data_IF_468168303908
#
_entry.id   IF_468168303908
#
_cell.length_a   1.000
_cell.length_b   1.000
_cell.length_c   1.000
_cell.angle_alpha   90.00
_cell.angle_beta   90.00
_cell.angle_gamma   90.00
#
_symmetry.space_group_name_H-M   'P 1'
#
loop_
_entity.id
_entity.type
_entity.pdbx_description
1 polymer ?
#
# COMPACT_ATOMS: atom_id res chain seq x y z
N UNK A 1 27.28 -9.17 18.67
CA UNK A 1 27.52 -8.81 17.86
C UNK A 1 27.30 -9.84 16.22
N UNK A 2 28.58 -10.52 16.63
CA UNK A 2 28.69 -11.38 15.71
C UNK A 2 27.60 -12.27 14.55
N UNK A 3 26.99 -13.00 15.82
CA UNK A 3 25.44 -13.64 15.73
C UNK A 3 24.10 -13.17 15.27
N UNK A 4 24.15 -11.65 15.46
CA UNK A 4 23.06 -10.63 15.19
C UNK A 4 23.15 -10.41 13.37
N UNK A 5 24.13 -10.05 12.87
CA UNK A 5 24.91 -9.63 11.83
C UNK A 5 25.07 -11.16 10.60
N UNK A 6 25.25 -12.23 11.49
CA UNK A 6 25.38 -13.48 10.81
C UNK A 6 23.67 -13.74 10.54
N UNK A 7 23.14 -13.40 11.10
CA UNK A 7 21.18 -13.74 10.96
C UNK A 7 20.75 -12.59 9.94
N UNK A 8 21.35 -11.54 10.22
CA UNK A 8 20.71 -10.58 9.12
C UNK A 8 21.04 -11.01 7.84
N UNK A 9 22.03 -11.49 7.46
CA UNK A 9 22.99 -11.85 6.45
C UNK A 9 22.35 -13.14 6.07
N UNK A 10 21.79 -13.87 6.57
CA UNK A 10 21.15 -14.97 6.33
C UNK A 10 19.34 -15.14 6.27
N UNK A 11 18.94 -13.62 6.32
CA UNK A 11 17.51 -13.73 6.03
C UNK A 11 17.42 -12.91 4.99
N UNK A 12 18.77 -12.09 5.05
CA UNK A 12 18.93 -11.35 3.27
C UNK A 12 19.12 -12.73 2.13
N UNK A 13 20.00 -13.09 2.30
CA UNK A 13 20.49 -14.71 1.02
C UNK A 13 19.17 -15.09 0.76
N UNK A 14 18.25 -15.01 1.89
CA UNK A 14 16.93 -16.28 1.97
C UNK A 14 16.23 -14.89 0.73
N UNK A 15 16.01 -13.30 0.88
CA UNK A 15 15.34 -12.86 0.69
C UNK A 15 14.56 -12.44 -1.08
N UNK A 16 15.95 -12.73 -1.54
CA UNK A 16 15.73 -12.92 -2.82
C UNK A 16 15.12 -14.60 -3.59
N UNK A 17 15.37 -15.26 -2.61
CA UNK A 17 14.32 -16.46 -3.27
C UNK A 17 12.80 -15.86 -2.76
N UNK A 18 12.50 -15.52 -1.68
CA UNK A 18 11.28 -14.70 -1.32
C UNK A 18 10.63 -14.38 -2.18
N UNK A 19 11.46 -12.64 -2.82
CA UNK A 19 11.07 -12.18 -3.92
C UNK A 19 10.69 -12.38 -5.17
N UNK A 20 11.78 -13.82 -5.69
CA UNK A 20 11.61 -14.62 -6.72
C UNK A 20 10.18 -15.38 -6.23
N UNK A 21 9.76 -15.63 -5.48
CA UNK A 21 8.89 -16.79 -5.58
C UNK A 21 7.20 -15.95 -5.40
N UNK A 22 7.48 -14.66 -5.20
CA UNK A 22 6.15 -13.54 -5.43
C UNK A 22 6.27 -13.05 -6.82
N UNK A 23 7.36 -13.13 -7.65
CA UNK A 23 7.67 -13.01 -8.68
C UNK A 23 6.96 -14.41 -9.79
N UNK A 24 6.79 -15.12 -9.22
CA UNK A 24 6.06 -16.58 -9.87
C UNK A 24 5.09 -16.97 -9.50
N UNK A 25 4.39 -15.99 -8.30
CA UNK A 25 3.18 -16.26 -7.62
C UNK A 25 1.69 -16.54 -8.76
N UNK A 26 0.94 -17.63 -8.27
CA UNK A 26 -0.40 -17.68 -8.91
C UNK A 26 -1.22 -16.81 -9.61
N UNK A 27 -1.04 -15.40 -8.82
CA UNK A 27 -1.84 -14.48 -9.68
C UNK A 27 -1.11 -13.55 -10.61
N UNK A 28 0.10 -14.04 -11.41
CA UNK A 28 0.77 -13.41 -12.16
C UNK A 28 0.93 -14.23 -12.84
N UNK A 29 1.46 -15.79 -13.04
CA UNK A 29 1.90 -17.17 -13.97
C UNK A 29 0.35 -17.58 -14.40
N UNK A 30 -0.36 -17.57 -13.58
CA UNK A 30 -1.53 -18.38 -14.11
C UNK A 30 -3.63 -17.75 -14.22
N UNK A 31 -3.28 -16.38 -13.34
CA UNK A 31 -4.26 -15.14 -13.69
C UNK A 31 -3.61 -14.18 -14.53
N UNK A 32 -2.53 -13.70 -14.88
CA UNK A 32 -2.19 -13.10 -16.64
C UNK A 32 -2.14 -11.63 -15.52
N UNK A 33 -1.79 -11.75 -14.28
CA UNK A 33 -1.61 -10.35 -13.87
C UNK A 33 -0.65 -9.77 -14.13
N UNK A 34 -0.12 -8.69 -14.52
CA UNK A 34 1.23 -8.40 -14.59
C UNK A 34 1.74 -7.42 -13.84
N UNK A 35 2.85 -7.35 -13.00
CA UNK A 35 2.94 -6.00 -12.29
C UNK A 35 3.32 -4.66 -13.35
N UNK A 36 2.50 -3.55 -12.67
CA UNK A 36 2.18 -2.32 -12.78
C UNK A 36 3.85 -1.90 -13.23
N UNK A 37 4.54 -1.02 -13.77
CA UNK A 37 5.03 -0.25 -13.93
C UNK A 37 5.24 0.77 -12.60
N UNK A 38 5.84 1.05 -11.99
CA UNK A 38 5.67 2.21 -11.01
C UNK A 38 6.69 3.01 -11.01
N UNK A 39 5.82 4.38 -11.48
CA UNK A 39 7.29 5.90 -11.26
C UNK A 39 7.72 5.49 -10.08
N UNK A 40 9.16 5.83 -10.38
CA UNK A 40 10.48 5.94 -9.64
C UNK A 40 10.88 6.96 -8.28
N UNK A 41 11.04 6.92 -7.73
CA UNK A 41 11.73 8.78 -6.97
C UNK A 41 12.55 8.22 -5.83
N UNK A 42 13.51 9.44 -6.32
CA UNK A 42 14.69 9.62 -5.31
C UNK A 42 14.11 10.33 -3.90
N UNK A 43 14.22 9.78 -2.53
CA UNK A 43 14.50 10.52 -1.45
C UNK A 43 14.45 11.65 -1.56
N UNK A 44 15.36 12.31 -2.18
CA UNK A 44 15.63 14.00 -2.35
C UNK A 44 14.14 14.58 -2.83
N UNK A 45 13.36 13.93 -3.69
CA UNK A 45 12.28 14.61 -4.60
C UNK A 45 11.55 14.67 -3.93
N UNK A 46 10.97 14.00 -2.56
CA UNK A 46 9.59 13.91 -2.05
C UNK A 46 10.00 14.77 -0.38
N UNK A 47 9.39 15.73 -0.42
CA UNK A 47 9.14 16.19 0.86
C UNK A 47 8.03 15.14 2.29
N UNK A 48 8.63 15.02 2.92
CA UNK A 48 7.99 14.74 4.16
C UNK A 48 7.30 15.51 5.46
N UNK A 49 5.87 15.16 5.34
CA UNK A 49 5.29 15.96 6.23
C UNK A 49 4.95 15.11 7.69
N UNK A 50 4.42 15.42 8.54
CA UNK A 50 4.19 14.58 9.40
C UNK A 50 3.73 13.32 9.81
N UNK A 51 3.95 12.67 10.62
CA UNK A 51 4.47 11.22 10.81
C UNK A 51 2.93 10.39 11.04
N UNK A 52 2.18 9.47 10.10
CA UNK A 52 0.72 9.14 10.17
C UNK A 52 1.15 7.89 11.03
N UNK A 53 1.88 6.81 11.11
CA UNK A 53 1.70 6.08 11.77
C UNK A 53 2.99 5.29 12.06
N UNK A 54 3.36 4.42 12.91
CA UNK A 54 4.68 3.59 13.33
C UNK A 54 4.39 2.31 13.57
N UNK A 55 5.03 1.59 13.00
CA UNK A 55 4.31 -0.09 12.70
C UNK A 55 6.01 -0.60 13.59
N UNK A 56 5.74 -1.72 13.22
CA UNK A 56 7.06 -2.83 14.66
C UNK A 56 8.48 -2.42 13.89
N UNK A 57 8.77 -2.45 12.57
CA UNK A 57 9.75 -1.44 11.95
C UNK A 57 9.35 -0.89 11.18
N UNK A 58 8.49 -0.12 10.32
CA UNK A 58 7.86 1.50 9.56
C UNK A 58 7.50 2.46 10.24
N UNK A 59 7.89 3.48 9.13
CA UNK A 59 7.42 4.43 9.56
C UNK A 59 6.56 4.94 8.41
N UNK A 60 5.16 5.56 8.24
CA UNK A 60 4.62 6.37 7.62
C UNK A 60 4.46 7.38 8.14
N UNK A 61 4.44 8.70 6.42
CA UNK A 61 4.58 9.82 7.05
C UNK A 61 3.86 10.54 5.78
N UNK A 62 3.18 11.54 5.94
CA UNK A 62 2.75 12.49 4.83
C UNK A 62 3.47 12.71 3.53
N UNK A 63 3.13 12.83 2.19
CA UNK A 63 3.42 13.33 1.36
C UNK A 63 3.97 14.84 1.08
N UNK A 64 4.14 16.02 1.34
CA UNK A 64 3.53 17.50 1.18
C UNK A 64 3.79 18.03 0.00
N UNK A 65 4.71 17.23 -0.78
CA UNK A 65 5.33 18.20 -2.56
C UNK A 65 5.93 16.70 -2.63
N UNK A 66 6.49 17.29 -4.21
CA UNK A 66 7.12 16.09 -5.26
C UNK A 66 8.24 17.51 -5.76
N UNK A 67 9.38 17.42 -5.57
CA UNK A 67 10.16 18.11 -5.97
C UNK A 67 11.42 17.73 -7.01
N UNK A 68 10.75 17.39 -8.44
CA UNK A 68 10.83 16.25 -9.60
C UNK A 68 12.14 17.35 -9.92
N UNK A 69 13.10 16.64 -9.94
CA UNK A 69 14.53 17.22 -10.44
C UNK A 69 14.11 16.36 -12.03
N UNK A 70 15.07 17.46 -12.92
CA UNK A 70 15.32 17.04 -14.36
C UNK A 70 15.67 15.39 -14.50
N UNK A 71 14.77 14.87 -15.13
CA UNK A 71 15.55 13.33 -15.51
C UNK A 71 16.88 13.72 -16.13
N UNK A 72 17.63 13.07 -16.19
CA UNK A 72 19.10 13.59 -16.92
C UNK A 72 18.43 12.75 -18.34
N UNK A 73 18.84 14.06 -19.54
CA UNK A 73 18.17 13.54 -20.92
C UNK A 73 19.08 11.86 -20.78
N UNK A 74 18.31 10.79 -21.43
CA UNK A 74 19.33 9.52 -22.01
C UNK A 74 19.59 10.09 -23.39
N UNK A 75 20.77 10.62 -23.47
CA UNK A 75 21.52 10.23 -25.18
C UNK A 75 21.32 9.00 -25.29
N UNK A 76 20.64 8.69 -26.50
CA UNK A 76 20.09 7.96 -27.55
C UNK A 76 21.49 8.43 -28.45
N UNK A 77 22.58 7.87 -28.42
CA UNK A 77 23.55 7.70 -29.12
C UNK A 77 23.17 6.74 -30.68
N UNK A 78 22.64 7.94 -31.37
CA UNK A 78 22.68 6.54 -32.81
C UNK A 78 21.10 7.51 -33.36
N UNK A 79 21.11 8.70 -34.13
CA UNK A 79 21.15 9.01 -35.21
C UNK A 79 20.71 10.36 -35.79
N UNK A 80 21.95 11.13 -36.25
CA UNK A 80 22.00 12.32 -37.27
C UNK A 80 21.69 13.98 -36.92
N UNK A 81 21.99 14.54 -36.79
CA UNK A 81 22.63 15.93 -37.02
C UNK A 81 22.05 16.57 -38.50
N UNK A 82 21.38 17.07 -38.61
CA UNK A 82 21.43 19.04 -38.67
C UNK A 82 19.91 19.38 -38.32
N UNK A 83 19.89 20.02 -37.76
CA UNK A 83 20.22 21.74 -38.04
C UNK A 83 19.41 23.28 -36.70
N UNK A 84 20.14 23.93 -36.28
CA UNK A 84 19.93 24.80 -35.43
C UNK A 84 18.63 25.62 -35.27
N UNK A 85 17.71 25.81 -34.04
CA UNK A 85 17.10 27.10 -33.61
C UNK A 85 17.43 27.26 -32.62
N UNK A 86 18.04 28.46 -31.95
CA UNK A 86 17.85 28.91 -29.98
C UNK A 86 16.65 29.15 -29.81
N UNK A 87 16.20 28.99 -28.54
CA UNK A 87 15.13 30.09 -27.90
C UNK A 87 15.42 29.23 -26.14
N UNK A 88 15.02 30.61 -25.28
CA UNK A 88 15.73 30.56 -24.17
C UNK A 88 14.83 30.17 -23.21
N UNK A 89 15.58 29.84 -21.74
CA UNK A 89 15.34 29.29 -20.74
C UNK A 89 13.75 29.68 -20.46
N UNK A 90 12.57 28.82 -20.48
CA UNK A 90 11.49 28.84 -19.45
C UNK A 90 10.95 27.31 -19.18
N UNK A 91 10.62 27.30 -17.66
CA UNK A 91 9.79 25.91 -17.16
C UNK A 91 9.18 25.63 -17.67
N UNK A 92 9.48 24.45 -18.38
CA UNK A 92 8.05 23.98 -19.20
C UNK A 92 6.81 23.98 -18.16
N UNK A 93 6.09 24.99 -18.27
CA UNK A 93 4.05 24.81 -17.44
C UNK A 93 3.60 23.83 -18.57
N UNK A 94 3.46 22.93 -18.79
CA UNK A 94 2.62 21.48 -19.44
C UNK A 94 1.36 22.10 -19.07
N UNK A 95 0.87 23.29 -20.25
CA UNK A 95 -0.64 23.27 -20.34
C UNK A 95 -1.81 22.08 -20.20
N UNK A 96 -2.23 21.49 -19.03
CA UNK A 96 -3.42 20.51 -18.87
C UNK A 96 -4.82 21.19 -19.79
N UNK A 97 -4.93 20.94 -20.65
CA UNK A 97 -6.68 20.98 -21.39
C UNK A 97 -7.54 21.19 -20.24
N UNK A 98 -7.94 22.05 -20.48
CA UNK A 98 -9.28 22.29 -19.55
C UNK A 98 -10.09 21.60 -20.27
N UNK A 99 -11.10 20.31 -19.72
CA UNK A 99 -11.53 19.36 -19.41
C UNK A 99 -12.66 19.71 -18.62
N UNK A 100 -14.36 20.12 -18.93
CA UNK A 100 -14.91 20.54 -17.86
C UNK A 100 -15.36 18.98 -17.24
N UNK A 101 -15.83 19.44 -15.74
CA UNK A 101 -17.15 18.85 -14.76
C UNK A 101 -17.01 17.00 -15.39
N UNK A 102 -16.43 16.15 -15.28
CA UNK A 102 -16.87 14.94 -15.73
C UNK A 102 -16.70 13.87 -14.10
N UNK A 103 -18.01 13.17 -13.93
CA UNK A 103 -18.13 12.53 -12.43
C UNK A 103 -17.28 11.33 -12.33
N UNK A 104 -16.68 11.49 -10.76
CA UNK A 104 -16.68 10.81 -10.02
C UNK A 104 -16.05 9.17 -10.23
N UNK A 105 -15.37 8.63 -11.43
CA UNK A 105 -15.04 7.25 -11.84
C UNK A 105 -13.52 7.26 -12.60
N UNK A 106 -12.76 8.60 -12.79
CA UNK A 106 -11.89 8.32 -13.36
C UNK A 106 -10.49 9.24 -12.59
N UNK A 107 -10.05 8.29 -11.88
CA UNK A 107 -9.22 8.12 -11.07
C UNK A 107 -8.19 6.51 -11.17
N UNK A 108 -8.85 5.70 -12.23
CA UNK A 108 -8.48 4.72 -12.90
C UNK A 108 -7.79 4.72 -13.96
N UNK A 109 -7.74 5.52 -14.38
CA UNK A 109 -6.67 6.30 -15.67
C UNK A 109 -5.67 5.20 -15.54
N UNK A 110 -5.02 4.20 -16.21
CA UNK A 110 -3.82 3.29 -16.48
C UNK A 110 -3.08 4.62 -16.43
N UNK A 111 -2.11 4.25 -15.41
CA UNK A 111 -0.78 4.85 -15.73
C UNK A 111 0.24 4.75 -16.35
N UNK A 112 0.35 5.58 -17.64
CA UNK A 112 1.63 5.91 -18.21
C UNK A 112 2.57 6.53 -17.05
N UNK A 113 3.86 5.57 -16.88
CA UNK A 113 4.83 5.87 -16.35
C UNK A 113 5.46 7.63 -16.40
N UNK A 114 5.45 7.33 -18.00
CA UNK A 114 5.95 8.70 -18.34
C UNK A 114 5.15 9.76 -17.68
N UNK A 115 4.03 10.08 -17.39
CA UNK A 115 3.61 11.43 -17.10
C UNK A 115 2.91 11.05 -15.17
N UNK A 116 3.05 9.71 -15.14
CA UNK A 116 2.55 9.52 -13.56
C UNK A 116 3.63 10.61 -12.51
N UNK A 117 4.74 10.73 -12.19
CA UNK A 117 5.63 11.30 -11.82
C UNK A 117 4.92 12.83 -11.68
N UNK A 118 5.00 13.51 -12.95
CA UNK A 118 4.15 14.73 -13.00
C UNK A 118 2.91 15.48 -12.51
N UNK A 119 2.09 14.46 -12.80
CA UNK A 119 0.88 14.06 -11.90
C UNK A 119 0.85 13.99 -11.07
N UNK A 120 1.75 13.06 -9.98
CA UNK A 120 1.46 13.05 -8.59
C UNK A 120 2.17 14.69 -8.05
N UNK A 121 2.88 14.95 -8.47
CA UNK A 121 3.25 16.27 -8.06
C UNK A 121 2.52 17.35 -8.42
N UNK A 122 1.72 17.77 -9.25
CA UNK A 122 1.01 18.59 -9.43
C UNK A 122 -0.49 18.44 -8.49
N UNK A 123 -0.81 16.83 -8.46
CA UNK A 123 -1.91 16.45 -7.20
C UNK A 123 -1.80 15.98 -6.21
N UNK A 124 -0.52 16.22 -5.60
CA UNK A 124 -0.37 16.16 -4.17
C UNK A 124 -0.87 16.20 -3.43
N UNK A 125 -1.68 18.25 -2.87
CA UNK A 125 -2.87 18.07 -2.29
C UNK A 125 -3.99 18.34 -3.18
N UNK A 126 -5.04 17.82 -2.29
CA UNK A 126 -6.89 18.17 -2.68
C UNK A 126 -6.67 18.99 -1.81
N UNK A 127 -7.45 19.93 -2.43
CA UNK A 127 -8.22 21.26 -0.94
C UNK A 127 -7.54 21.04 0.18
N UNK A 128 -6.09 21.32 -0.03
CA UNK A 128 -5.25 21.47 0.72
C UNK A 128 -4.71 20.44 1.60
N UNK A 129 -5.21 19.54 1.49
CA UNK A 129 -5.13 17.85 2.18
C UNK A 129 -4.17 17.15 1.52
N UNK A 130 -2.98 16.54 1.96
CA UNK A 130 -2.06 15.67 1.37
C UNK A 130 -2.48 14.24 0.54
N UNK A 131 -2.48 14.31 -0.34
CA UNK A 131 -3.21 12.84 -1.45
C UNK A 131 -2.25 11.74 -1.10
N UNK A 132 -1.12 11.92 -1.06
CA UNK A 132 -0.01 10.59 -0.75
C UNK A 132 0.81 10.49 0.83
N UNK A 133 0.63 9.06 1.25
CA UNK A 133 1.61 8.59 2.28
C UNK A 133 2.69 8.22 1.68
N UNK A 134 3.69 7.95 2.46
CA UNK A 134 5.00 6.99 2.09
C UNK A 134 5.41 6.51 3.06
N UNK A 135 5.13 5.09 2.89
CA UNK A 135 6.01 4.01 3.94
C UNK A 135 7.81 4.26 3.69
N UNK A 136 8.41 3.79 5.08
CA UNK A 136 10.08 3.58 5.28
C UNK A 136 10.03 2.93 6.29
N UNK A 137 11.21 2.60 6.53
CA UNK A 137 11.95 1.92 7.66
C UNK A 137 12.06 2.98 8.94
N UNK A 138 11.99 2.83 9.94
CA UNK A 138 12.52 3.32 10.82
C UNK A 138 14.43 3.47 11.26
N UNK A 139 14.26 4.76 11.41
CA UNK A 139 16.26 4.79 10.92
C UNK A 139 17.12 4.36 12.93
N UNK A 140 16.02 3.70 13.53
CA UNK A 140 16.32 3.14 14.91
C UNK A 140 15.97 1.50 15.05
N UNK A 141 16.74 0.72 14.04
CA UNK A 141 16.87 -0.78 14.40
C UNK A 141 17.88 -1.79 14.00
N UNK A 142 17.75 -2.38 15.11
CA UNK A 142 18.80 -3.50 15.08
C UNK A 142 18.92 -4.27 13.56
N UNK A 143 20.10 -4.68 13.32
CA UNK A 143 20.61 -5.45 11.88
C UNK A 143 19.33 -6.52 11.47
N UNK A 144 18.95 -7.06 12.51
CA UNK A 144 18.05 -8.35 12.48
C UNK A 144 16.48 -7.95 12.08
N UNK A 145 16.14 -6.85 12.87
CA UNK A 145 14.77 -6.17 12.39
C UNK A 145 14.67 -4.95 10.82
N UNK A 146 16.41 -4.50 10.86
CA UNK A 146 16.45 -3.77 9.28
C UNK A 146 16.26 -4.75 8.22
N UNK A 147 16.82 -5.89 8.84
CA UNK A 147 16.46 -7.04 7.18
C UNK A 147 15.10 -7.80 6.80
N UNK A 148 14.65 -8.03 8.37
CA UNK A 148 13.28 -8.03 8.12
C UNK A 148 12.43 -7.20 7.64
N UNK A 149 12.45 -6.25 8.14
CA UNK A 149 11.59 -4.78 7.56
C UNK A 149 12.24 -4.50 5.80
N UNK A 150 13.29 -4.78 5.97
CA UNK A 150 13.18 -4.50 4.09
C UNK A 150 12.71 -5.81 3.79
N UNK A 151 12.48 -6.78 3.70
CA UNK A 151 12.23 -7.99 3.03
C UNK A 151 10.47 -7.81 3.11
N UNK A 152 9.83 -7.59 4.49
CA UNK A 152 8.38 -7.27 4.23
C UNK A 152 7.94 -6.15 3.46
N UNK A 153 8.47 -5.12 3.28
CA UNK A 153 8.57 -4.09 2.98
C UNK A 153 8.57 -4.00 0.89
N UNK A 154 9.43 -5.16 0.81
CA UNK A 154 10.08 -5.77 -0.66
C UNK A 154 8.39 -6.24 -0.63
N UNK A 155 8.37 -7.29 -0.21
CA UNK A 155 6.88 -8.30 -0.53
C UNK A 155 5.55 -7.49 -1.00
N UNK A 156 6.01 -6.52 0.33
CA UNK A 156 4.42 -5.73 -0.44
C UNK A 156 3.96 -4.77 -1.49
N UNK A 157 5.54 -3.92 -1.65
CA UNK A 157 5.43 -3.60 -3.03
C UNK A 157 5.31 -4.42 -3.99
N UNK A 158 5.64 -5.65 -4.19
CA UNK A 158 5.33 -6.64 -5.07
C UNK A 158 4.07 -7.06 -5.38
N UNK A 159 3.50 -7.58 -4.05
CA UNK A 159 1.99 -8.11 -3.88
C UNK A 159 1.20 -6.82 -4.68
N UNK A 160 1.28 -5.42 -4.28
CA UNK A 160 0.33 -3.97 -4.64
C UNK A 160 1.10 -3.77 -5.75
N UNK A 161 2.14 -4.05 -6.49
CA UNK A 161 2.06 -4.41 -7.58
C UNK A 161 1.29 -4.66 -8.66
N UNK A 162 0.57 -5.96 -8.01
CA UNK A 162 -0.15 -7.01 -9.07
C UNK A 162 -1.78 -6.97 -8.63
N UNK A 163 -1.60 -6.69 -7.40
CA UNK A 163 -3.23 -6.27 -6.89
C UNK A 163 -3.84 -5.13 -7.07
N UNK A 164 -5.10 -5.01 -7.37
CA UNK A 164 -5.82 -4.40 -7.66
C UNK A 164 -7.53 -4.60 -7.66
N UNK A 165 -8.08 -4.00 -6.52
CA UNK A 165 -9.55 -3.92 -5.88
C UNK A 165 -9.48 -2.42 -5.28
N UNK A 166 -11.21 -1.81 -5.19
CA UNK A 166 -11.02 -0.70 -5.12
C UNK A 166 -11.14 -0.71 -3.06
N UNK A 167 -11.06 -1.57 -2.56
CA UNK A 167 -10.76 -1.93 -1.41
C UNK A 167 -9.65 -2.27 -1.03
N UNK A 168 -8.61 -2.17 -1.38
CA UNK A 168 -6.75 -2.37 -1.53
C UNK A 168 -6.59 -0.81 -1.88
N UNK A 169 -5.55 -0.92 -0.19
CA UNK A 169 -4.61 0.42 -0.94
C UNK A 169 -4.13 0.25 -2.06
N UNK A 170 -4.28 1.39 -2.70
CA UNK A 170 -3.42 1.88 -4.55
C UNK A 170 -1.89 1.95 -3.59
N UNK A 171 -1.21 1.20 -3.93
CA UNK A 171 0.53 1.97 -4.57
C UNK A 171 0.72 2.77 -5.55
N UNK A 172 1.20 4.41 -5.71
CA UNK A 172 1.27 5.27 -6.78
C UNK A 172 2.86 5.09 -6.94
N UNK A 173 3.72 4.86 -6.42
CA UNK A 173 4.95 4.87 -6.62
C UNK A 173 5.98 4.09 -5.42
N UNK A 174 7.30 3.93 -6.08
CA UNK A 174 8.25 3.23 -5.31
C UNK A 174 9.65 4.17 -4.71
N UNK A 175 10.52 3.77 -4.23
CA UNK A 175 11.43 4.14 -4.50
C UNK A 175 13.02 3.75 -5.44
N UNK A 176 13.70 4.73 -6.29
CA UNK A 176 14.26 4.42 -7.26
C UNK A 176 15.24 3.37 -6.64
N UNK A 177 15.99 2.32 -7.31
CA UNK A 177 16.76 1.51 -6.85
C UNK A 177 16.44 0.22 -6.39
N UNK A 178 17.37 -1.06 -5.54
CA UNK A 178 17.01 -1.78 -5.27
C UNK A 178 15.81 -2.19 -4.28
N UNK A 179 15.26 -3.07 -4.02
CA UNK A 179 13.84 -3.01 -3.03
C UNK A 179 14.77 -3.69 -1.79
N UNK A 180 15.63 -3.89 -1.75
CA UNK A 180 16.38 -4.63 -0.34
C UNK A 180 17.30 -3.66 0.27
N UNK A 181 17.01 -2.19 -0.23
CA UNK A 181 18.24 -1.67 0.32
C UNK A 181 17.09 -0.40 1.83
N UNK A 182 17.86 -0.12 2.66
CA UNK A 182 17.46 0.38 4.36
C UNK A 182 16.55 1.49 3.51
N UNK A 183 16.70 2.31 2.49
CA UNK A 183 16.46 3.51 2.19
C UNK A 183 14.86 3.23 0.87
N UNK A 184 14.69 2.13 0.71
CA UNK A 184 13.48 1.53 -0.29
C UNK A 184 12.16 2.10 0.82
N UNK A 185 11.40 2.81 -0.04
CA UNK A 185 10.40 3.12 0.23
C UNK A 185 8.74 2.75 -0.53
N UNK A 186 7.74 3.22 -0.18
CA UNK A 186 6.69 2.97 -0.88
C UNK A 186 6.03 4.05 -0.94
N UNK A 187 5.59 4.87 -1.90
CA UNK A 187 4.13 5.90 -1.76
C UNK A 187 3.24 5.40 -2.50
N UNK A 188 1.80 5.70 -1.57
CA UNK A 188 0.61 4.76 -1.72
C UNK A 188 -0.20 5.79 -1.67
N UNK A 189 -1.95 5.68 -1.86
CA UNK A 189 -2.84 6.48 -1.65
C UNK A 189 -2.90 6.75 -0.04
N UNK A 190 -3.13 8.13 0.50
CA UNK A 190 -3.18 8.46 2.32
C UNK A 190 -4.43 7.68 2.71
N UNK A 191 -4.07 7.47 3.64
CA UNK A 191 -5.76 7.13 4.73
C UNK A 191 -5.69 7.52 5.64
N UNK A 192 -6.95 8.24 6.40
CA UNK A 192 -7.80 9.09 7.47
C UNK A 192 -8.01 8.38 8.69
N UNK A 193 -7.87 7.40 8.81
CA UNK A 193 -7.78 6.64 10.04
C UNK A 193 -7.86 4.71 9.74
N UNK A 194 -8.30 4.15 11.42
CA UNK A 194 -8.06 2.73 10.95
C UNK A 194 -9.29 2.41 11.46
N UNK A 195 -9.83 1.23 11.25
CA UNK A 195 -11.28 0.29 11.76
C UNK A 195 -11.61 0.02 13.04
N UNK A 196 -10.02 0.04 13.39
CA UNK A 196 -9.93 0.07 15.29
C UNK A 196 -10.10 1.60 15.81
N UNK A 197 -9.84 2.56 15.16
CA UNK A 197 -10.14 3.53 15.72
C UNK A 197 -11.73 3.93 15.68
N UNK A 198 -12.49 3.49 14.19
CA UNK A 198 -13.73 3.79 13.77
C UNK A 198 -14.55 2.98 14.85
N UNK A 199 -13.91 1.47 15.12
CA UNK A 199 -14.95 1.06 16.05
C UNK A 199 -14.82 1.16 17.57
N UNK A 200 -14.01 1.97 17.56
CA UNK A 200 -13.75 2.30 19.15
C UNK A 200 -14.80 4.11 19.37
N UNK A 201 -14.67 4.59 18.43
CA UNK A 201 -15.45 5.67 18.18
C UNK A 201 -17.24 5.46 18.03
N UNK A 202 -17.58 4.46 17.22
CA UNK A 202 -19.35 3.38 17.37
C UNK A 202 -19.34 2.87 18.71
N UNK A 203 -18.56 2.47 19.15
CA UNK A 203 -18.59 2.15 20.87
C UNK A 203 -18.65 3.36 21.67
N UNK A 204 -18.17 4.87 21.45
CA UNK A 204 -18.28 6.07 22.74
C UNK A 204 -19.89 6.69 21.73
N UNK A 205 -20.08 6.49 20.74
CA UNK A 205 -21.47 7.33 19.84
C UNK A 205 -23.16 5.83 20.39
N UNK A 206 -22.55 4.71 20.54
CA UNK A 206 -23.37 4.15 21.21
C UNK A 206 -23.51 4.26 23.03
N UNK A 207 -22.32 4.10 23.40
CA UNK A 207 -22.51 4.52 24.89
C UNK A 207 -23.21 5.96 25.16
N UNK A 208 -22.98 6.83 24.49
CA UNK A 208 -23.55 8.39 24.91
C UNK A 208 -25.02 7.94 24.71
N UNK A 209 -26.04 7.10 23.90
CA UNK A 209 -26.93 6.86 23.02
C UNK A 209 -27.67 6.05 23.62
N UNK A 210 -26.78 5.29 25.31
CA UNK A 210 -28.10 4.48 26.35
C UNK A 210 -28.10 4.92 27.42
N UNK A 211 -29.47 5.29 27.38
CA UNK A 211 -30.59 6.00 28.20
C UNK A 211 -31.45 7.13 28.12
N UNK A 212 -32.71 6.91 28.47
CA UNK A 212 -33.59 6.80 29.56
C UNK A 212 -35.03 5.46 29.74
N UNK A 213 -35.27 5.46 30.79
CA UNK A 213 -36.21 4.28 31.08
C UNK A 213 -37.61 4.31 30.25
N UNK A 214 -37.67 5.84 29.69
CA UNK A 214 -39.36 6.20 28.86
C UNK A 214 -38.59 6.00 27.67
N UNK A 215 -38.04 4.50 27.03
CA UNK A 215 -37.88 4.53 25.58
C UNK A 215 -38.75 5.04 24.74
N UNK A 216 -38.39 6.27 23.84
CA UNK A 216 -38.79 6.37 22.57
C UNK A 216 -38.03 7.29 21.43
N UNK A 217 -37.85 6.82 20.19
CA UNK A 217 -37.27 7.29 19.40
C UNK A 217 -35.54 8.21 19.13
N UNK A 218 -34.82 8.27 19.81
CA UNK A 218 -33.54 8.67 19.70
C UNK A 218 -32.62 7.64 19.38
N UNK A 219 -32.56 6.38 20.02
CA UNK A 219 -31.44 5.67 20.26
C UNK A 219 -31.56 4.83 18.78
N UNK A 220 -32.55 4.23 18.08
CA UNK A 220 -32.94 3.58 17.13
C UNK A 220 -32.40 3.76 15.82
N UNK A 221 -31.99 5.13 15.42
CA UNK A 221 -31.34 6.03 14.39
C UNK A 221 -29.97 5.70 14.57
N UNK A 222 -29.53 6.15 15.49
CA UNK A 222 -28.30 6.15 16.00
C UNK A 222 -27.67 4.34 15.50
N UNK A 223 -28.44 3.55 16.23
CA UNK A 223 -28.08 2.11 16.16
C UNK A 223 -28.13 1.96 14.84
N UNK A 224 -29.16 2.33 13.97
CA UNK A 224 -29.03 1.88 12.38
C UNK A 224 -28.11 2.24 11.85
N UNK A 225 -27.82 3.62 11.78
CA UNK A 225 -26.80 4.60 11.07
C UNK A 225 -25.56 3.54 11.53
N UNK A 226 -24.85 3.18 12.57
CA UNK A 226 -23.92 2.38 12.89
C UNK A 226 -23.54 0.73 13.05
N UNK A 227 -24.96 0.81 12.37
CA UNK A 227 -25.10 -0.88 11.92
C UNK A 227 -25.35 -1.18 10.68
N UNK A 228 -25.27 0.13 9.95
CA UNK A 228 -25.38 0.21 8.42
C UNK A 228 -23.74 0.41 8.24
N UNK A 229 -23.65 1.16 8.78
CA UNK A 229 -22.12 1.45 8.57
C UNK A 229 -21.11 0.34 8.53
N UNK A 230 -21.32 -0.43 9.59
CA UNK A 230 -20.50 -1.77 9.82
C UNK A 230 -20.73 -3.01 8.98
N UNK A 231 -22.15 -2.72 8.40
CA UNK A 231 -22.15 -3.80 7.22
C UNK A 231 -21.54 -3.46 5.85
N UNK A 232 -21.54 -1.92 6.12
CA UNK A 232 -20.92 -1.53 4.88
C UNK A 232 -19.51 -1.88 4.73
N UNK A 233 -18.42 -1.48 5.50
CA UNK A 233 -17.14 -2.28 6.14
C UNK A 233 -17.62 -3.55 5.64
N UNK A 234 -17.90 -4.64 6.52
CA UNK A 234 -18.07 -6.09 6.74
C UNK A 234 -18.22 -6.70 4.85
N UNK A 235 -19.24 -5.65 4.25
CA UNK A 235 -19.45 -6.35 3.03
C UNK A 235 -17.91 -5.99 2.22
N UNK A 236 -17.41 -5.02 2.24
CA UNK A 236 -16.67 -4.37 1.22
C UNK A 236 -15.18 -5.19 1.14
N UNK A 237 -15.03 -5.66 3.14
CA UNK A 237 -13.89 -6.71 3.20
C UNK A 237 -13.96 -7.86 2.75
N UNK A 238 -15.04 -8.27 3.07
CA UNK A 238 -15.44 -9.87 2.23
C UNK A 238 -15.40 -9.74 0.88
N UNK A 239 -15.65 -9.01 -0.01
CA UNK A 239 -15.61 -8.22 -1.15
C UNK A 239 -13.30 -8.40 -1.77
N UNK A 240 -13.45 -7.52 -0.76
CA UNK A 240 -11.42 -7.61 -0.88
C UNK A 240 -10.75 -9.10 -0.47
N UNK A 241 -10.97 -9.94 0.33
CA UNK A 241 -10.69 -10.98 0.52
C UNK A 241 -11.00 -11.85 -0.16
N UNK A 242 -12.62 -12.09 -0.67
CA UNK A 242 -12.82 -13.10 -1.90
C UNK A 242 -11.79 -13.26 -2.72
N UNK A 243 -11.71 -11.77 -3.32
CA UNK A 243 -10.66 -11.26 -4.58
C UNK A 243 -9.16 -11.93 -4.23
N UNK A 244 -8.91 -11.50 -3.09
CA UNK A 244 -7.27 -12.33 -2.65
C UNK A 244 -7.29 -13.73 -3.11
N UNK A 245 -8.76 -14.08 -2.27
CA UNK A 245 -8.81 -15.95 -2.33
C UNK A 245 -8.80 -16.44 -3.40
N UNK A 246 -9.34 -15.76 -4.44
CA UNK A 246 -9.87 -16.26 -5.79
C UNK A 246 -8.10 -16.27 -6.45
N UNK A 247 -7.22 -15.23 -6.36
CA UNK A 247 -6.40 -14.96 -6.61
C UNK A 247 -5.26 -15.86 -5.96
N UNK A 248 -5.48 -16.82 -5.21
CA UNK A 248 -4.97 -17.78 -4.03
C UNK A 248 -3.89 -17.05 -3.35
N UNK A 249 -4.13 -15.71 -3.27
CA UNK A 249 -3.15 -14.89 -1.94
C UNK A 249 -4.14 -14.78 -0.28
N UNK A 250 -3.14 -15.76 0.44
CA UNK A 250 -3.83 -15.16 2.06
C UNK A 250 -3.22 -14.17 2.57
N UNK A 251 -4.06 -13.13 2.85
CA UNK A 251 -3.56 -12.00 3.30
C UNK A 251 -2.78 -12.16 5.04
N UNK A 252 -3.14 -13.25 5.91
CA UNK A 252 -2.37 -13.64 6.91
C UNK A 252 -2.11 -12.33 8.17
N UNK A 253 -2.27 -11.17 8.19
CA UNK A 253 -2.90 -10.72 8.99
C UNK A 253 -3.85 -9.56 9.08
N UNK A 254 -4.99 -10.10 9.42
CA UNK A 254 -6.53 -9.30 9.48
C UNK A 254 -6.36 -9.44 10.69
N UNK A 255 -6.62 -7.46 10.65
CA UNK A 255 -7.00 -7.03 12.07
C UNK A 255 -7.55 -5.22 11.94
N UNK A 256 -8.21 -4.72 12.50
CA UNK A 256 -8.57 -3.59 12.55
C UNK A 256 -7.94 -2.21 12.53
N UNK A 257 -6.33 -2.45 12.91
CA UNK A 257 -5.18 -1.56 12.68
C UNK A 257 -4.60 -1.64 10.94
N UNK A 258 -4.76 -3.03 10.59
CA UNK A 258 -4.02 -2.49 9.01
C UNK A 258 -5.85 -2.48 8.11
N UNK A 259 -7.10 -2.08 8.75
CA UNK A 259 -7.85 -1.90 8.05
C UNK A 259 -8.01 -0.47 7.89
N UNK A 260 -8.02 0.43 7.13
CA UNK A 260 -8.12 1.82 6.85
C UNK A 260 -9.07 2.22 5.97
N UNK A 261 -9.25 3.79 5.82
CA UNK A 261 -10.25 4.32 5.39
C UNK A 261 -9.78 5.65 4.49
N UNK A 262 -9.39 6.06 2.83
CA UNK A 262 -9.38 7.08 2.22
C UNK A 262 -10.18 8.08 2.80
N UNK A 263 -9.91 9.16 1.99
CA UNK A 263 -10.81 10.41 1.56
C UNK A 263 -11.97 10.70 1.41
N UNK A 264 -12.48 9.89 1.00
CA UNK A 264 -14.34 9.25 0.79
C UNK A 264 -15.03 8.27 2.07
N UNK A 265 -13.79 7.81 2.58
CA UNK A 265 -14.76 7.08 3.51
C UNK A 265 -14.24 5.73 3.60
N UNK A 266 -14.19 5.20 1.99
CA UNK A 266 -14.63 4.02 1.71
C UNK A 266 -13.10 2.88 1.94
N UNK A 267 -13.34 1.86 2.73
CA UNK A 267 -12.36 1.10 3.48
C UNK A 267 -11.58 0.30 2.41
N UNK A 268 -9.83 0.75 3.12
CA UNK A 268 -8.91 -0.06 2.70
C UNK A 268 -8.18 -1.29 3.08
N UNK A 269 -7.79 -2.32 2.95
CA UNK A 269 -7.03 -3.11 3.34
C UNK A 269 -5.69 -2.66 2.84
N UNK A 270 -4.41 -2.79 3.88
CA UNK A 270 -3.58 -2.41 3.49
C UNK A 270 -2.53 -3.24 4.27
N UNK A 271 -0.94 -2.96 4.17
CA UNK A 271 -0.16 -3.61 5.20
C UNK A 271 0.18 -5.25 4.72
N UNK A 272 0.44 -5.69 3.42
CA UNK A 272 0.51 -6.69 2.71
C UNK A 272 1.79 -7.37 3.14
N UNK A 273 3.03 -7.13 3.77
CA UNK A 273 4.16 -7.73 4.26
C UNK A 273 4.22 -9.04 4.41
N UNK A 274 3.20 -9.33 4.81
CA UNK A 274 2.71 -10.99 5.47
C UNK A 274 1.92 -12.07 4.13
N UNK A 275 1.54 -11.16 3.39
CA UNK A 275 0.78 -11.98 2.53
C UNK A 275 1.45 -13.25 1.91
N UNK A 276 1.03 -13.82 1.50
CA UNK A 276 1.34 -15.45 0.91
C UNK A 276 0.85 -15.83 -0.41
N UNK A 277 1.61 -16.75 -1.08
CA UNK A 277 0.71 -17.15 -1.99
C UNK A 277 0.30 -18.72 -1.86
N UNK A 278 -0.38 -19.30 -2.21
CA UNK A 278 -1.32 -20.73 -2.18
C UNK A 278 -0.86 -21.54 -3.32
N UNK A 279 0.45 -21.58 -3.56
CA UNK A 279 1.54 -22.52 -4.41
C UNK A 279 0.74 -23.44 -4.09
N UNK A 280 0.63 -24.44 -5.40
CA UNK A 280 0.63 -26.39 -5.45
C UNK A 280 1.48 -26.78 -4.22
N UNK A 281 2.52 -26.75 -5.05
CA UNK A 281 3.36 -27.43 -3.90
C UNK A 281 3.74 -27.54 -2.36
N UNK A 282 2.91 -26.21 -1.80
CA UNK A 282 2.73 -26.19 -0.72
C UNK A 282 1.52 -27.12 0.12
N UNK A 283 0.30 -27.67 -0.67
CA UNK A 283 -0.99 -28.11 -0.58
C UNK A 283 -0.21 -29.70 0.59
N UNK A 284 -0.54 -29.72 1.71
CA UNK A 284 -0.32 -31.14 2.72
C UNK A 284 -0.26 -32.39 1.71
N UNK A 285 0.72 -33.30 1.10
CA UNK A 285 0.40 -34.48 0.30
C UNK A 285 -0.07 -35.96 0.88
N UNK A 286 -0.27 -35.81 2.43
CA UNK A 286 -0.70 -37.02 3.07
C UNK A 286 -2.43 -36.67 3.98
N UNK A 287 -2.87 -36.44 3.00
CA UNK A 287 -4.45 -36.52 3.40
C UNK A 287 -5.04 -35.09 4.54
N UNK A 288 -4.01 -34.25 5.13
CA UNK A 288 -4.28 -33.32 5.62
C UNK A 288 -4.40 -32.19 4.98
N UNK A 289 -6.08 -31.59 5.46
CA UNK A 289 -6.62 -30.73 4.88
C UNK A 289 -5.71 -28.94 5.22
N UNK A 290 -5.23 -28.44 4.02
CA UNK A 290 -4.39 -27.33 3.64
C UNK A 290 -3.28 -26.82 2.97
N UNK A 291 -2.60 -25.91 3.15
CA UNK A 291 -1.19 -25.26 2.58
C UNK A 291 0.31 -25.44 3.81
N UNK A 292 1.03 -26.12 3.56
CA UNK A 292 2.61 -25.97 4.51
C UNK A 292 3.16 -24.23 4.32
N UNK A 293 2.82 -23.28 5.29
CA UNK A 293 3.04 -21.72 5.30
C UNK A 293 3.87 -21.67 6.20
N UNK A 294 4.20 -20.68 6.28
CA UNK A 294 5.80 -20.10 7.24
C UNK A 294 4.98 -19.57 8.40
N UNK A 295 5.20 -20.67 9.62
CA UNK A 295 4.63 -20.60 10.94
C UNK A 295 4.68 -19.14 11.66
N UNK A 296 3.71 -19.31 12.57
CA UNK A 296 3.60 -17.95 13.43
C UNK A 296 3.79 -16.35 12.72
N UNK A 297 2.57 -16.77 11.34
CA UNK A 297 2.89 -14.99 10.66
C UNK A 297 1.12 -14.45 10.81
N UNK A 298 1.73 -13.47 11.44
CA UNK A 298 0.13 -12.75 11.61
C UNK A 298 0.15 -12.09 13.71
N UNK A 299 -1.11 -11.44 14.14
CA UNK A 299 -1.18 -11.15 15.47
C UNK A 299 -1.94 -11.89 15.83
N UNK A 300 -1.28 -12.14 16.92
CA UNK A 300 -1.97 -13.50 18.36
C UNK A 300 -3.00 -13.21 18.34
N UNK A 301 -3.86 -12.55 18.80
CA UNK A 301 -5.47 -12.68 19.04
C UNK A 301 -6.73 -12.84 17.76
N UNK A 302 -5.48 -12.78 16.51
CA UNK A 302 -6.52 -12.66 15.35
C UNK A 302 -6.05 -13.96 14.71
N UNK A 303 -5.05 -14.84 14.98
CA UNK A 303 -4.60 -15.91 14.44
C UNK A 303 -5.84 -17.30 14.84
N UNK A 304 -5.83 -17.93 14.08
CA UNK A 304 -6.88 -19.25 14.14
C UNK A 304 -5.96 -20.25 14.58
N UNK A 305 -6.74 -21.00 15.81
CA UNK A 305 -5.96 -22.16 16.11
C UNK A 305 -5.78 -23.12 15.45
N UNK A 306 -4.63 -23.65 15.21
CA UNK A 306 -4.55 -25.01 14.18
C UNK A 306 -4.62 -26.50 15.04
#
# INVERSE_FOLDING_TARGET
MTNDRQRAQDLLNRADKILAAVDDSYIIKERGHRPRPMPMFRHTEIELGRTLGAGGFGVVNEVTAFDLEKEPEISTEGEKEEESKKEDGDSKKVAISNTPGGDLYEDDAHYEVSVARELMANRCLRRGVTRYALKRLHDNLSEVEKARGMIDLAVEAKYLSVVWHPNIVKMRGVAAGSYLNQDFFIVMDRLFGTLDQRINAWKKLLSKNSGCCCGFGKNHEVFMQVLKERMIVAYDLAVAFMYLHENRLVYRDIKPENIGFDVRGDVKVFDFGLCKDLEPRLKCKDGGYGYKLTGRAGSLPYMVRS
#
